data_IF_364005653881
#
_entry.id   IF_364005653881
#
_cell.length_a   1.000
_cell.length_b   1.000
_cell.length_c   1.000
_cell.angle_alpha   90.00
_cell.angle_beta   90.00
_cell.angle_gamma   90.00
#
_symmetry.space_group_name_H-M   'P 1'
#
loop_
_entity.id
_entity.type
_entity.pdbx_description
1 polymer ?
#
# COMPACT_ATOMS: atom_id res chain seq x y z
N UNK A 1 5.38 -1.36 7.63
CA UNK A 1 4.76 -2.67 7.57
C UNK A 1 5.46 -3.08 6.26
N UNK A 2 5.36 -4.71 6.36
CA UNK A 2 5.60 -5.30 5.55
C UNK A 2 4.51 -5.36 4.22
N UNK A 3 4.81 -4.93 2.76
CA UNK A 3 4.29 -5.66 1.77
C UNK A 3 3.88 -7.17 1.83
N UNK A 4 2.46 -7.65 1.44
CA UNK A 4 2.26 -9.02 1.62
C UNK A 4 1.36 -8.75 0.56
N UNK A 5 0.66 -8.32 -0.06
CA UNK A 5 -0.02 -8.00 -1.24
C UNK A 5 0.25 -6.85 -2.19
N UNK A 6 -0.15 -6.72 -4.07
CA UNK A 6 -0.07 -5.72 -4.34
C UNK A 6 -1.81 -6.00 -5.30
N UNK A 7 -2.43 -5.15 -5.41
CA UNK A 7 -3.51 -5.27 -6.40
C UNK A 7 -3.97 -4.04 -7.34
N UNK A 8 -4.00 -4.50 -8.23
CA UNK A 8 -4.39 -3.36 -10.19
C UNK A 8 -5.60 -3.57 -10.51
N UNK A 9 -6.91 -2.78 -10.29
CA UNK A 9 -7.75 -2.89 -11.16
C UNK A 9 -7.85 -3.14 -12.92
N UNK A 10 -9.12 -3.97 -13.45
CA UNK A 10 -8.59 -4.58 -14.35
C UNK A 10 -8.99 -3.30 -15.44
N UNK A 11 -9.28 -2.05 -15.44
CA UNK A 11 -9.07 -1.11 -16.04
C UNK A 11 -8.30 -0.15 -15.66
N UNK A 12 -7.44 -0.20 -14.35
CA UNK A 12 -6.31 0.66 -13.87
C UNK A 12 -7.11 1.71 -12.65
N UNK A 13 -8.09 1.92 -12.91
CA UNK A 13 -8.89 2.39 -11.93
C UNK A 13 -8.66 2.35 -10.41
N UNK A 14 -7.76 1.36 -10.00
CA UNK A 14 -7.55 1.55 -8.72
C UNK A 14 -5.78 0.78 -9.01
N UNK A 15 -5.05 1.43 -7.70
CA UNK A 15 -4.00 0.32 -7.53
C UNK A 15 -3.59 0.57 -6.30
N UNK A 16 -3.24 -0.35 -5.39
CA UNK A 16 -3.18 -0.62 -3.96
C UNK A 16 -1.89 -1.55 -2.98
N UNK A 17 -1.33 -1.35 -2.22
CA UNK A 17 -0.53 -2.01 -1.51
C UNK A 17 -1.17 -2.84 -0.56
N UNK A 18 -1.00 -3.73 -0.28
CA UNK A 18 -1.95 -4.32 1.33
C UNK A 18 -0.37 -4.73 1.95
N UNK A 19 -0.55 -4.12 3.46
CA UNK A 19 0.61 -4.26 4.34
C UNK A 19 0.31 -4.86 5.17
N UNK A 20 1.06 -5.72 6.22
CA UNK A 20 0.68 -6.21 7.59
C UNK A 20 1.83 -5.33 8.32
N UNK A 21 0.68 -5.02 9.44
CA UNK A 21 1.79 -3.83 10.27
C UNK A 21 0.97 -4.11 11.94
N UNK A 22 1.40 -4.74 12.77
CA UNK A 22 0.78 -4.76 14.07
C UNK A 22 -0.36 -5.97 13.91
N UNK A 23 -0.07 -6.75 13.12
CA UNK A 23 -0.78 -7.94 13.19
C UNK A 23 -2.40 -7.74 12.14
N UNK A 24 -2.17 -6.57 11.67
CA UNK A 24 -3.17 -6.00 11.13
C UNK A 24 -3.24 -5.84 9.70
N UNK A 25 -3.89 -5.92 8.61
CA UNK A 25 -3.97 -6.32 6.98
C UNK A 25 -4.72 -4.73 6.90
N UNK A 26 -3.64 -4.16 5.84
CA UNK A 26 -3.92 -2.24 5.93
C UNK A 26 -4.00 -2.07 3.86
N UNK A 27 -4.95 -1.84 3.63
CA UNK A 27 -4.83 -1.24 2.16
C UNK A 27 -4.68 0.19 2.56
N UNK A 28 -3.37 -0.03 1.14
CA UNK A 28 -2.86 1.58 0.78
C UNK A 28 -3.02 1.93 -0.32
N UNK A 29 -3.99 2.59 -0.86
CA UNK A 29 -4.08 3.37 -1.81
C UNK A 29 -3.00 4.82 -2.70
N UNK A 30 -2.84 5.08 -3.70
CA UNK A 30 -2.42 6.45 -4.36
C UNK A 30 -3.16 7.67 -3.92
N UNK A 31 -2.93 8.74 -5.13
CA UNK A 31 -3.95 9.83 -4.85
C UNK A 31 -5.23 9.59 -5.29
N UNK A 32 -6.12 10.19 -4.49
CA UNK A 32 -7.89 10.67 -4.56
C UNK A 32 -8.14 8.88 -4.20
N UNK A 33 -7.65 8.09 -3.32
CA UNK A 33 -7.68 6.81 -2.92
C UNK A 33 -9.52 6.75 -2.54
N UNK A 34 -10.15 5.96 -2.05
CA UNK A 34 -11.32 6.35 -2.13
C UNK A 34 -12.30 5.23 -1.33
N UNK A 35 -11.33 3.48 -1.42
CA UNK A 35 -12.12 2.65 -1.25
C UNK A 35 -10.95 2.20 -0.14
N UNK A 36 -9.84 2.19 -0.31
CA UNK A 36 -8.68 1.92 0.71
C UNK A 36 -8.45 2.63 1.97
N UNK A 37 -7.74 2.00 3.05
CA UNK A 37 -7.63 2.09 4.01
C UNK A 37 -7.28 3.74 4.71
N UNK A 38 -6.39 3.41 3.54
CA UNK A 38 -5.00 4.72 3.44
C UNK A 38 -4.74 5.52 2.37
N UNK A 39 -4.77 6.31 2.20
CA UNK A 39 -4.21 7.22 1.03
C UNK A 39 -3.08 7.94 1.54
N UNK A 40 -1.94 7.47 0.15
CA UNK A 40 -0.67 8.27 0.16
C UNK A 40 -0.21 8.74 -1.23
N UNK A 41 0.29 9.59 -0.64
CA UNK A 41 1.03 10.52 -2.19
C UNK A 41 2.77 10.34 -2.22
N UNK A 42 2.64 9.49 -1.23
CA UNK A 42 4.86 8.99 -1.36
C UNK A 42 4.97 8.16 -0.68
N UNK A 43 5.56 6.76 -1.22
CA UNK A 43 5.37 5.51 -0.87
C UNK A 43 6.98 5.17 -0.57
N UNK A 44 7.69 4.69 0.08
CA UNK A 44 9.21 4.22 -0.29
C UNK A 44 9.01 2.75 0.48
N UNK A 45 10.25 2.20 -0.43
CA UNK A 45 9.83 0.84 -0.10
C UNK A 45 11.02 0.07 -0.29
N UNK A 46 11.59 -0.29 1.07
CA UNK A 46 13.32 -1.14 0.81
C UNK A 46 12.73 -2.46 0.60
N UNK A 47 13.68 -3.14 0.61
CA UNK A 47 13.83 -4.44 -0.28
C UNK A 47 13.66 -5.69 1.24
N UNK A 48 14.66 -5.64 1.34
CA UNK A 48 15.00 -6.60 2.17
C UNK A 48 14.47 -6.50 3.87
N UNK A 49 14.57 -4.74 4.07
CA UNK A 49 14.38 -3.98 5.60
C UNK A 49 13.81 -2.63 5.42
N UNK A 50 12.99 -2.40 6.30
CA UNK A 50 12.17 -0.93 6.22
C UNK A 50 13.13 0.08 5.69
N UNK A 51 12.90 0.80 4.92
CA UNK A 51 13.74 2.10 4.53
C UNK A 51 14.38 3.15 5.59
N UNK A 52 15.39 3.55 5.70
CA UNK A 52 16.01 4.49 6.55
C UNK A 52 14.90 5.76 6.51
N UNK A 53 14.36 6.13 7.02
CA UNK A 53 13.44 7.69 6.92
C UNK A 53 13.84 8.88 7.65
#
# INVERSE_FOLDING_TARGET
GRVVDVSVGRNRETAAITLEADGELIDVGGQVAALEDVEAHEIVIGLDEPPEL
#
